data_IF_885695082234
#
_entry.id   IF_885695082234
#
_cell.length_a   1.000
_cell.length_b   1.000
_cell.length_c   1.000
_cell.angle_alpha   90.00
_cell.angle_beta   90.00
_cell.angle_gamma   90.00
#
_symmetry.space_group_name_H-M   'P 1'
#
loop_
_entity.id
_entity.type
_entity.pdbx_description
1 polymer ?
#
# COMPACT_ATOMS: atom_id res chain seq x y z
N UNK A 1 36.33 -2.42 -26.95
CA UNK A 1 35.84 -3.18 -26.44
C UNK A 1 34.01 -3.00 -25.35
N UNK A 2 33.85 -1.85 -25.47
CA UNK A 2 32.49 -1.68 -25.08
C UNK A 2 31.35 -1.71 -25.93
N UNK A 3 31.66 -2.26 -27.52
CA UNK A 3 30.54 -2.22 -28.19
C UNK A 3 30.21 -3.74 -28.32
N UNK A 4 30.71 -4.86 -28.12
CA UNK A 4 30.80 -6.02 -28.05
C UNK A 4 29.64 -6.31 -26.65
N UNK A 5 30.04 -5.72 -25.27
CA UNK A 5 29.50 -5.66 -24.06
C UNK A 5 28.21 -5.23 -24.13
N UNK A 6 27.91 -4.17 -24.79
CA UNK A 6 26.60 -3.47 -25.21
C UNK A 6 25.79 -4.87 -25.80
N UNK A 7 25.92 -5.27 -26.96
CA UNK A 7 25.26 -6.08 -27.90
C UNK A 7 25.42 -7.16 -27.25
N UNK A 8 26.10 -8.32 -26.32
CA UNK A 8 25.46 -9.21 -25.16
C UNK A 8 25.28 -9.26 -24.44
N UNK A 9 24.57 -8.10 -23.54
CA UNK A 9 23.74 -7.64 -23.20
C UNK A 9 22.31 -7.47 -22.98
N UNK A 10 21.88 -7.04 -24.05
CA UNK A 10 21.06 -6.52 -25.27
C UNK A 10 20.59 -8.05 -25.83
N UNK A 11 21.20 -8.98 -26.35
CA UNK A 11 21.02 -10.23 -26.70
C UNK A 11 20.78 -10.93 -25.21
N UNK A 12 21.29 -10.77 -24.21
CA UNK A 12 20.34 -11.56 -23.00
C UNK A 12 19.44 -11.23 -22.47
N UNK A 13 19.10 -10.23 -22.66
CA UNK A 13 17.71 -9.30 -22.47
C UNK A 13 16.75 -9.89 -22.87
N UNK A 14 16.63 -9.83 -24.49
CA UNK A 14 15.79 -10.40 -25.19
C UNK A 14 15.83 -11.71 -24.75
N UNK A 15 16.25 -13.02 -24.72
CA UNK A 15 16.43 -14.00 -24.58
C UNK A 15 15.56 -14.32 -23.10
N UNK A 16 15.61 -13.36 -22.42
CA UNK A 16 15.30 -13.56 -20.58
C UNK A 16 13.83 -12.94 -20.62
N UNK A 17 13.11 -12.09 -22.04
CA UNK A 17 12.24 -11.30 -22.00
C UNK A 17 11.22 -12.18 -22.91
N UNK A 18 11.49 -12.68 -23.93
CA UNK A 18 11.33 -14.00 -24.44
C UNK A 18 10.46 -15.21 -23.21
N UNK A 19 11.54 -15.20 -22.83
CA UNK A 19 11.07 -16.57 -21.39
C UNK A 19 9.99 -16.42 -21.14
N UNK A 20 9.82 -14.88 -20.25
CA UNK A 20 8.65 -14.32 -19.58
C UNK A 20 7.52 -13.67 -20.32
N UNK A 21 7.43 -13.15 -21.33
CA UNK A 21 6.14 -12.53 -21.91
C UNK A 21 5.58 -13.64 -23.02
N UNK A 22 6.46 -15.15 -23.37
CA UNK A 22 5.69 -15.76 -24.00
C UNK A 22 5.18 -17.00 -23.33
N UNK A 23 3.75 -17.19 -23.39
CA UNK A 23 3.25 -17.27 -24.45
C UNK A 23 1.46 -15.93 -24.95
N UNK A 24 1.96 -15.17 -24.44
CA UNK A 24 0.63 -13.95 -25.04
C UNK A 24 0.76 -13.10 -26.01
N UNK A 25 0.50 -13.75 -27.16
CA UNK A 25 0.18 -13.22 -28.46
C UNK A 25 -1.41 -12.32 -28.12
N UNK A 26 -1.33 -11.42 -28.33
CA UNK A 26 -2.01 -10.28 -28.27
C UNK A 26 -3.37 -10.25 -29.77
N UNK A 27 -4.48 -10.17 -29.65
CA UNK A 27 -5.21 -10.72 -30.80
C UNK A 27 -5.70 -9.43 -31.24
N UNK A 28 -5.86 -9.12 -32.83
CA UNK A 28 -5.94 -7.83 -33.19
C UNK A 28 -7.63 -7.78 -33.30
N UNK A 29 -8.08 -9.46 -33.40
CA UNK A 29 -9.80 -9.19 -33.51
C UNK A 29 -10.02 -9.62 -32.56
N UNK A 30 -10.04 -9.38 -32.00
CA UNK A 30 -10.53 -9.23 -29.97
C UNK A 30 -11.52 -8.48 -30.01
N UNK A 31 -12.89 -8.27 -29.46
CA UNK A 31 -12.89 -7.13 -29.08
C UNK A 31 -12.71 -6.04 -27.93
N UNK A 32 -11.80 -6.73 -27.48
CA UNK A 32 -10.99 -6.12 -26.45
C UNK A 32 -9.63 -5.07 -26.80
N UNK A 33 -9.63 -3.42 -27.15
CA UNK A 33 -8.47 -3.25 -27.76
C UNK A 33 -7.53 -3.46 -27.66
N UNK A 34 -6.19 -3.49 -28.27
CA UNK A 34 -4.66 -3.74 -28.48
C UNK A 34 -4.36 -3.15 -27.30
N UNK A 35 -4.38 -2.00 -26.78
CA UNK A 35 -3.57 -0.98 -25.62
C UNK A 35 -4.33 -1.97 -24.27
N UNK A 36 -5.75 -2.33 -24.11
CA UNK A 36 -6.32 -2.70 -22.93
C UNK A 36 -5.14 -4.16 -22.98
N UNK A 37 -5.36 -5.22 -23.90
CA UNK A 37 -4.71 -6.95 -23.73
C UNK A 37 -2.51 -5.94 -23.44
N UNK A 38 -2.39 -5.13 -24.21
CA UNK A 38 -1.01 -5.16 -23.60
C UNK A 38 -0.95 -4.20 -22.23
N UNK A 39 -1.79 -3.70 -21.33
CA UNK A 39 -1.83 -3.12 -20.05
C UNK A 39 -1.98 -4.54 -19.42
N UNK A 40 -2.86 -5.75 -19.78
CA UNK A 40 -2.85 -6.77 -19.03
C UNK A 40 -1.34 -7.12 -18.90
N UNK A 41 -0.72 -7.68 -19.90
CA UNK A 41 0.32 -8.18 -20.45
C UNK A 41 1.76 -7.38 -19.09
N UNK A 42 1.41 -6.35 -19.52
CA UNK A 42 2.34 -5.39 -18.61
C UNK A 42 2.36 -5.53 -17.23
N UNK A 43 1.11 -5.61 -16.53
CA UNK A 43 0.82 -6.14 -15.62
C UNK A 43 1.28 -7.12 -14.45
N UNK A 44 0.78 -8.29 -15.68
CA UNK A 44 1.96 -9.98 -15.08
C UNK A 44 3.05 -9.34 -15.20
N UNK A 45 3.66 -8.77 -16.41
CA UNK A 45 5.46 -8.56 -16.28
C UNK A 45 5.51 -8.14 -15.08
N UNK A 46 5.19 -6.77 -14.66
CA UNK A 46 5.29 -6.20 -13.55
C UNK A 46 5.80 -6.59 -12.12
N UNK A 47 4.12 -7.71 -11.83
CA UNK A 47 4.21 -8.73 -10.83
C UNK A 47 5.09 -9.82 -10.89
N UNK A 48 6.18 -10.42 -12.19
CA UNK A 48 6.87 -11.01 -12.09
C UNK A 48 8.01 -11.24 -11.17
N UNK A 49 8.49 -12.28 -10.58
CA UNK A 49 9.82 -12.13 -9.62
C UNK A 49 11.07 -11.16 -10.27
N UNK A 50 11.10 -11.65 -11.11
CA UNK A 50 12.17 -10.32 -12.00
C UNK A 50 12.13 -8.72 -12.15
N UNK A 51 11.06 -7.87 -12.20
CA UNK A 51 10.61 -7.08 -11.94
C UNK A 51 10.20 -6.53 -10.96
N UNK A 52 9.22 -7.37 -9.79
CA UNK A 52 8.57 -7.30 -8.31
C UNK A 52 9.29 -5.87 -7.26
N UNK A 53 11.18 -6.18 -7.87
CA UNK A 53 12.13 -5.14 -7.16
C UNK A 53 12.08 -3.95 -7.53
N UNK A 54 11.49 -2.92 -8.67
CA UNK A 54 12.08 -1.55 -8.92
C UNK A 54 12.31 -1.88 -10.30
N UNK A 55 12.94 -2.62 -11.00
CA UNK A 55 13.87 -3.25 -12.17
C UNK A 55 13.38 -1.84 -13.32
N UNK A 56 14.15 -2.02 -14.11
CA UNK A 56 13.75 -1.18 -15.25
C UNK A 56 13.11 -2.00 -16.33
N UNK A 57 11.70 -1.68 -16.82
CA UNK A 57 11.56 -2.33 -17.60
C UNK A 57 12.45 -2.41 -19.24
N UNK A 58 11.88 -3.41 -20.26
CA UNK A 58 12.82 -2.98 -21.18
C UNK A 58 12.45 -1.97 -22.39
N UNK A 59 13.77 -1.52 -23.21
CA UNK A 59 12.95 -0.13 -23.54
C UNK A 59 11.76 0.02 -24.44
N UNK A 60 10.85 0.98 -24.62
CA UNK A 60 9.48 0.58 -25.41
C UNK A 60 9.61 0.58 -26.97
N UNK A 61 10.86 0.45 -27.43
CA UNK A 61 10.90 -0.18 -28.70
C UNK A 61 10.70 -2.17 -28.82
N UNK A 62 11.81 -2.19 -28.15
CA UNK A 62 11.93 -3.71 -27.62
C UNK A 62 10.15 -4.46 -27.20
N UNK A 63 9.80 -3.67 -26.59
CA UNK A 63 8.38 -4.27 -25.97
C UNK A 63 7.40 -4.11 -27.25
N UNK A 64 7.46 -3.36 -27.76
CA UNK A 64 6.35 -2.67 -29.13
C UNK A 64 6.38 -4.08 -30.20
N UNK A 65 7.94 -4.17 -30.69
CA UNK A 65 8.50 -5.53 -31.01
C UNK A 65 7.46 -6.63 -30.86
N UNK A 66 7.81 -7.17 -29.87
CA UNK A 66 7.60 -8.30 -28.90
C UNK A 66 6.18 -8.69 -28.83
N UNK A 67 5.64 -7.40 -28.79
CA UNK A 67 4.02 -7.71 -28.55
C UNK A 67 3.73 -7.50 -30.10
N UNK A 68 4.01 -7.41 -31.31
CA UNK A 68 3.84 -6.87 -32.05
C UNK A 68 2.52 -5.51 -32.65
N UNK A 69 3.01 -4.71 -31.56
CA UNK A 69 1.73 -3.46 -31.50
C UNK A 69 2.62 -2.48 -31.98
N UNK A 70 2.05 -1.29 -32.52
CA UNK A 70 2.74 0.01 -32.63
C UNK A 70 3.26 0.22 -31.11
N UNK A 71 4.15 1.49 -31.12
CA UNK A 71 4.55 2.26 -30.15
C UNK A 71 4.01 3.18 -29.57
N UNK A 72 3.09 3.75 -30.26
CA UNK A 72 1.70 4.29 -29.71
C UNK A 72 0.70 3.44 -28.72
N UNK A 73 0.42 2.14 -29.43
CA UNK A 73 -0.56 1.53 -28.54
C UNK A 73 0.11 0.72 -27.59
N UNK A 74 1.36 0.59 -27.49
CA UNK A 74 2.32 -0.05 -25.95
C UNK A 74 2.47 1.29 -25.13
N UNK A 75 2.80 2.55 -25.66
CA UNK A 75 2.72 4.50 -25.02
C UNK A 75 1.10 4.19 -24.02
N UNK A 76 0.47 4.01 -24.77
CA UNK A 76 -1.42 4.01 -23.72
C UNK A 76 -1.24 2.90 -22.95
N UNK A 77 -1.06 2.10 -22.72
CA UNK A 77 -0.90 1.15 -22.26
C UNK A 77 0.52 0.90 -20.84
N UNK A 78 1.60 2.31 -21.55
CA UNK A 78 2.17 2.26 -20.01
C UNK A 78 2.01 3.35 -19.42
N UNK A 79 1.57 4.33 -20.04
CA UNK A 79 0.75 6.05 -19.77
C UNK A 79 0.08 5.40 -18.28
N UNK A 80 -0.98 4.62 -18.67
CA UNK A 80 -2.22 4.24 -17.83
C UNK A 80 -2.06 3.25 -17.05
N UNK A 81 -0.77 2.71 -16.65
CA UNK A 81 -0.03 2.22 -15.64
C UNK A 81 1.40 3.25 -14.62
N UNK A 82 1.65 4.21 -15.18
CA UNK A 82 1.99 5.25 -14.77
C UNK A 82 1.55 6.25 -13.66
N UNK A 83 -0.18 6.32 -14.38
CA UNK A 83 -1.02 7.62 -14.01
C UNK A 83 -1.38 6.71 -12.46
N UNK A 84 -1.75 4.87 -12.65
CA UNK A 84 -1.68 3.94 -11.50
C UNK A 84 -0.96 3.95 -10.40
N UNK A 85 0.42 4.80 -10.74
CA UNK A 85 1.33 4.87 -9.89
C UNK A 85 2.27 3.09 -9.96
N UNK A 86 1.75 2.05 -10.81
CA UNK A 86 2.67 1.17 -11.39
C UNK A 86 3.67 1.22 -11.74
N UNK A 87 4.29 2.19 -12.76
CA UNK A 87 5.18 2.60 -13.09
C UNK A 87 5.83 4.25 -13.10
N UNK A 88 6.93 4.54 -13.39
CA UNK A 88 7.67 5.73 -13.22
C UNK A 88 8.45 5.76 -14.24
N UNK A 89 8.22 6.76 -15.17
CA UNK A 89 9.24 7.32 -16.37
C UNK A 89 10.29 7.97 -15.79
N UNK A 90 11.59 8.11 -16.05
CA UNK A 90 12.75 8.93 -15.56
C UNK A 90 13.23 9.00 -17.40
N UNK A 91 13.24 10.92 -17.34
CA UNK A 91 13.49 10.80 -18.53
C UNK A 91 15.13 10.48 -18.93
N UNK A 92 15.62 10.33 -20.11
CA UNK A 92 16.91 9.40 -20.14
C UNK A 92 17.33 8.13 -19.57
N UNK A 93 16.32 7.52 -18.92
CA UNK A 93 16.79 6.32 -17.87
C UNK A 93 15.74 4.82 -18.14
N UNK A 94 14.74 5.30 -18.93
CA UNK A 94 13.91 4.91 -19.07
C UNK A 94 12.68 4.47 -18.44
N UNK A 95 11.64 3.22 -18.07
CA UNK A 95 10.78 3.02 -17.40
C UNK A 95 10.69 2.23 -16.50
N UNK A 96 10.40 2.54 -15.05
CA UNK A 96 11.02 1.38 -13.86
C UNK A 96 9.72 1.02 -13.21
N UNK A 97 9.42 0.10 -12.48
CA UNK A 97 8.57 -0.57 -12.03
C UNK A 97 8.82 -0.01 -10.30
N UNK A 98 7.54 0.85 -10.25
CA UNK A 98 7.43 1.29 -8.77
C UNK A 98 7.80 0.04 -7.62
N UNK A 99 8.71 0.38 -6.82
CA UNK A 99 8.19 -0.34 -5.63
C UNK A 99 6.96 -0.57 -5.23
N UNK A 100 6.21 -1.41 -4.78
CA UNK A 100 5.34 -0.68 -4.56
C UNK A 100 5.35 -0.69 -2.64
N UNK A 101 5.95 0.87 -3.27
CA UNK A 101 5.29 1.36 -1.53
C UNK A 101 3.88 1.17 -1.11
N UNK A 102 3.96 1.23 0.16
CA UNK A 102 2.17 0.46 0.85
C UNK A 102 1.16 1.53 -0.14
N UNK A 103 1.07 1.08 -1.55
CA UNK A 103 -0.41 2.09 -2.12
C UNK A 103 -1.45 0.71 -1.69
N UNK A 104 -2.39 0.91 -0.46
CA UNK A 104 -3.76 0.77 -0.36
C UNK A 104 -4.51 0.59 -1.24
N UNK A 105 -4.55 -0.13 -2.49
CA UNK A 105 -5.71 0.56 -3.60
C UNK A 105 -7.07 -0.40 -3.01
N UNK A 106 -8.12 0.73 -2.91
CA UNK A 106 -9.40 0.70 -2.85
C UNK A 106 -10.08 -0.74 -2.99
N UNK A 107 -9.62 -1.33 -3.92
CA UNK A 107 -10.47 -3.07 -3.75
C UNK A 107 -9.91 -4.09 -3.37
N UNK A 108 -8.94 -4.06 -1.80
CA UNK A 108 -8.80 -5.43 -1.36
C UNK A 108 -8.79 -4.58 0.44
N UNK A 109 -8.88 -4.34 0.84
CA UNK A 109 -9.24 -3.95 2.19
C UNK A 109 -8.48 -4.99 2.79
N UNK A 110 -6.97 -4.56 2.84
CA UNK A 110 -5.95 -5.31 4.16
C UNK A 110 -5.28 -4.49 5.36
N UNK A 111 -5.24 -5.55 6.41
CA UNK A 111 -4.88 -4.65 7.90
C UNK A 111 -3.30 -4.39 7.38
N UNK A 112 -2.95 -3.68 8.70
CA UNK A 112 -1.62 -3.34 8.24
C UNK A 112 -0.71 -4.51 8.67
N UNK A 113 -1.13 -5.48 9.62
CA UNK A 113 -0.25 -6.71 9.23
C UNK A 113 -0.53 -7.78 8.12
N UNK A 114 -1.50 -7.63 7.35
CA UNK A 114 -1.26 -8.14 6.46
C UNK A 114 -0.51 -7.78 5.41
N UNK A 115 -0.67 -6.52 4.97
CA UNK A 115 0.33 -5.44 3.84
C UNK A 115 1.72 -5.84 4.46
N UNK A 116 1.88 -6.21 5.48
CA UNK A 116 3.54 -5.95 6.07
C UNK A 116 3.95 -7.60 5.27
N UNK A 117 2.91 -8.54 5.82
CA UNK A 117 3.27 -9.81 5.59
C UNK A 117 3.21 -10.22 4.19
N UNK A 118 1.92 -9.48 3.37
CA UNK A 118 3.01 -9.59 1.83
C UNK A 118 4.07 -9.25 1.62
N UNK A 119 4.65 -8.28 1.64
CA UNK A 119 6.05 -7.28 1.62
C UNK A 119 7.12 -8.04 2.11
N UNK A 120 6.96 -9.55 2.77
CA UNK A 120 8.03 -9.96 3.37
C UNK A 120 8.49 -9.31 4.56
N UNK A 121 7.71 -8.35 5.22
CA UNK A 121 8.62 -7.48 6.64
C UNK A 121 7.78 -8.22 7.91
N UNK A 122 8.76 -8.77 8.92
CA UNK A 122 8.17 -9.02 9.82
C UNK A 122 8.28 -8.06 10.89
N UNK A 123 6.95 -7.58 11.61
CA UNK A 123 6.28 -6.84 12.11
C UNK A 123 6.74 -6.60 13.53
N UNK A 124 7.62 -5.83 14.70
CA UNK A 124 7.95 -5.58 15.58
C UNK A 124 6.84 -4.17 16.17
N UNK A 125 6.05 -4.52 17.48
CA UNK A 125 5.96 -3.56 18.34
C UNK A 125 6.78 -3.31 19.06
N UNK A 126 7.12 -1.70 19.13
CA UNK A 126 8.32 -0.80 20.15
C UNK A 126 6.96 -0.37 21.43
N UNK A 127 5.89 -0.01 21.13
CA UNK A 127 5.01 0.50 21.92
C UNK A 127 3.71 0.13 21.94
N UNK A 128 3.16 -0.06 22.90
CA UNK A 128 1.80 -0.76 22.72
C UNK A 128 0.99 0.05 24.21
N UNK A 129 0.10 0.99 23.89
CA UNK A 129 -0.66 1.58 24.77
C UNK A 129 -2.45 1.54 24.78
N UNK A 130 -3.20 1.03 26.07
CA UNK A 130 -4.69 1.19 25.88
C UNK A 130 -5.39 2.09 26.58
N UNK A 131 -5.47 2.70 26.31
CA UNK A 131 -6.70 4.21 27.14
C UNK A 131 -8.11 4.08 26.92
N UNK A 132 -9.08 4.91 27.85
CA UNK A 132 -9.99 5.48 27.39
C UNK A 132 -10.03 6.75 27.64
N UNK A 133 -10.45 7.40 26.62
CA UNK A 133 -10.22 9.15 26.12
C UNK A 133 -12.01 9.17 25.48
N UNK A 134 -12.03 10.57 25.85
CA UNK A 134 -13.23 11.35 25.58
C UNK A 134 -12.74 11.21 23.52
N UNK A 135 -13.55 10.85 22.97
CA UNK A 135 -13.38 11.24 21.60
C UNK A 135 -13.25 13.13 21.08
N UNK A 136 -12.98 13.34 19.79
CA UNK A 136 -12.70 14.75 19.44
C UNK A 136 -14.51 14.53 18.90
N UNK A 137 -15.18 15.65 18.09
CA UNK A 137 -16.58 15.93 17.43
C UNK A 137 -16.09 14.89 16.03
N UNK A 138 -14.76 15.01 15.24
CA UNK A 138 -14.45 14.14 14.11
C UNK A 138 -14.48 13.04 14.54
N UNK A 139 -14.62 12.00 15.54
CA UNK A 139 -14.87 10.69 15.49
C UNK A 139 -16.01 10.95 16.52
N UNK A 140 -16.47 11.49 16.84
CA UNK A 140 -18.28 11.42 17.72
C UNK A 140 -19.22 11.29 16.27
N UNK A 141 -19.13 11.90 15.63
CA UNK A 141 -19.90 12.03 14.06
C UNK A 141 -19.46 10.62 13.45
N UNK A 142 -18.25 10.45 13.33
CA UNK A 142 -17.94 9.11 12.64
C UNK A 142 -18.44 7.87 13.10
N UNK A 143 -18.62 7.97 14.52
CA UNK A 143 -19.19 6.76 15.43
C UNK A 143 -20.91 6.85 15.44
N UNK A 144 -21.23 8.08 15.21
CA UNK A 144 -22.38 8.67 15.55
C UNK A 144 -23.04 8.68 16.96
N UNK A 145 -22.49 9.43 18.07
CA UNK A 145 -22.26 9.54 19.24
C UNK A 145 -22.47 10.42 19.85
N UNK A 146 -23.19 11.28 20.75
CA UNK A 146 -23.31 12.28 21.22
C UNK A 146 -22.45 13.25 22.06
N UNK A 147 -21.51 13.64 21.68
CA UNK A 147 -20.47 14.45 22.45
C UNK A 147 -20.77 14.71 23.89
N UNK A 148 -21.88 14.99 23.91
CA UNK A 148 -22.44 15.87 25.66
C UNK A 148 -22.57 14.60 26.86
N UNK A 149 -22.78 13.06 26.26
CA UNK A 149 -23.30 11.98 26.92
C UNK A 149 -21.49 11.90 27.67
N UNK A 150 -20.65 12.11 27.24
CA UNK A 150 -18.94 11.88 27.86
C UNK A 150 -18.82 10.26 27.76
N UNK A 151 -18.90 9.68 26.63
CA UNK A 151 -18.92 8.52 26.23
C UNK A 151 -17.54 8.74 26.01
N UNK A 152 -16.79 7.75 26.89
CA UNK A 152 -15.21 7.24 26.04
C UNK A 152 -15.24 6.58 25.19
N UNK A 153 -14.38 6.56 24.17
CA UNK A 153 -13.56 5.45 22.94
C UNK A 153 -12.19 4.67 23.60
N UNK A 154 -12.26 3.19 23.70
CA UNK A 154 -11.09 2.77 23.96
C UNK A 154 -10.31 3.41 22.71
N UNK A 155 -9.33 3.92 23.40
CA UNK A 155 -7.77 3.96 22.08
C UNK A 155 -6.71 3.02 22.31
N UNK A 156 -6.36 2.58 21.14
CA UNK A 156 -4.96 1.42 21.40
C UNK A 156 -4.19 2.72 19.85
N UNK A 157 -2.69 2.71 21.56
CA UNK A 157 -2.03 3.54 20.25
C UNK A 157 -0.54 2.02 20.20
N UNK A 158 0.09 2.11 19.12
CA UNK A 158 1.01 1.64 19.08
C UNK A 158 2.04 2.14 18.45
N UNK A 159 3.39 1.78 18.47
CA UNK A 159 4.41 1.91 17.79
C UNK A 159 4.96 0.90 16.82
N UNK A 160 4.64 0.64 15.85
CA UNK A 160 5.20 -0.42 15.32
C UNK A 160 6.38 -0.35 14.03
N UNK A 161 7.31 -1.19 14.27
CA UNK A 161 8.35 -1.03 12.80
C UNK A 161 9.09 -2.89 12.39
N UNK A 162 10.08 -2.65 11.41
CA UNK A 162 10.43 -3.78 11.42
C UNK A 162 11.66 -4.08 12.77
N UNK A 163 12.26 -4.85 12.65
CA UNK A 163 13.87 -5.32 14.03
C UNK A 163 14.24 -4.22 14.46
N UNK A 164 14.41 -2.69 13.16
CA UNK A 164 15.66 -2.05 13.48
C UNK A 164 15.04 -0.37 14.39
N UNK A 165 14.27 -0.53 13.53
CA UNK A 165 13.65 1.23 13.77
C UNK A 165 12.19 0.94 13.59
N UNK A 166 11.21 1.75 14.07
CA UNK A 166 9.71 2.08 14.07
C UNK A 166 9.91 2.86 12.70
N UNK A 167 8.71 2.56 12.20
CA UNK A 167 8.00 3.57 11.02
C UNK A 167 7.01 3.83 11.04
N UNK A 168 6.21 3.65 12.00
CA UNK A 168 4.90 3.77 11.94
C UNK A 168 4.24 3.78 13.31
N UNK A 169 3.58 5.05 13.97
CA UNK A 169 2.80 5.41 14.83
C UNK A 169 1.29 5.27 14.59
N UNK A 170 0.78 4.04 15.37
CA UNK A 170 -1.09 4.40 14.92
C UNK A 170 -1.66 4.89 16.27
N UNK A 171 -2.93 5.65 16.16
CA UNK A 171 -4.06 5.75 17.06
C UNK A 171 -5.46 5.49 16.93
N UNK A 172 -5.55 4.07 17.29
CA UNK A 172 -7.17 3.93 16.73
C UNK A 172 -8.00 3.88 17.74
N UNK A 173 -9.32 5.00 17.59
CA UNK A 173 -10.04 4.73 18.46
C UNK A 173 -11.25 3.70 17.80
N UNK A 174 -12.17 3.25 18.87
CA UNK A 174 -12.67 2.23 18.99
C UNK A 174 -14.63 3.04 18.92
N UNK A 175 -15.61 2.17 18.36
CA UNK A 175 -17.00 2.44 18.58
C UNK A 175 -16.84 2.03 19.73
N UNK A 176 -17.63 2.95 20.96
CA UNK A 176 -17.92 2.62 21.88
C UNK A 176 -18.82 1.54 22.35
N UNK A 177 -19.60 1.19 20.67
CA UNK A 177 -20.50 -0.06 21.24
C UNK A 177 -20.10 -1.38 21.08
N UNK A 178 -18.95 -1.06 21.03
CA UNK A 178 -17.89 -2.43 20.80
C UNK A 178 -17.48 -2.91 22.25
N UNK A 179 -17.77 -3.98 22.95
CA UNK A 179 -17.76 -4.26 24.20
C UNK A 179 -16.25 -4.67 24.33
N UNK A 180 -15.16 -3.75 23.79
CA UNK A 180 -13.72 -3.97 24.30
C UNK A 180 -13.54 -3.27 26.03
N UNK A 181 -12.85 -4.36 26.32
CA UNK A 181 -12.36 -4.33 27.72
C UNK A 181 -10.77 -3.59 27.84
N UNK A 182 -10.22 -3.58 27.01
CA UNK A 182 -8.50 -3.36 26.91
C UNK A 182 -7.83 -4.53 27.19
N UNK A 183 -8.12 -5.32 27.79
CA UNK A 183 -7.39 -6.34 28.53
C UNK A 183 -7.21 -7.68 27.40
N UNK A 184 -8.06 -7.31 26.13
CA UNK A 184 -7.74 -7.78 24.82
C UNK A 184 -5.99 -8.15 24.32
N UNK A 185 -5.28 -9.31 23.89
CA UNK A 185 -4.21 -9.40 23.17
C UNK A 185 -4.20 -8.37 21.77
N UNK A 186 -3.61 -7.39 21.94
CA UNK A 186 -3.61 -6.58 20.79
C UNK A 186 -1.92 -6.52 20.58
N UNK A 187 -1.18 -7.46 20.66
CA UNK A 187 0.13 -8.53 20.04
C UNK A 187 -0.24 -9.16 18.64
N UNK A 188 -1.28 -9.54 18.74
CA UNK A 188 -1.72 -9.95 17.92
C UNK A 188 -2.55 -9.46 16.70
N UNK A 189 -2.71 -10.13 15.45
CA UNK A 189 -3.49 -9.11 14.55
C UNK A 189 -5.10 -8.21 14.97
N UNK A 190 -4.60 -7.02 15.11
CA UNK A 190 -5.62 -6.65 15.43
C UNK A 190 -7.56 -6.85 15.13
N UNK A 191 -7.67 -6.87 13.79
CA UNK A 191 -8.89 -7.76 13.29
C UNK A 191 -9.27 -9.17 13.12
N UNK A 192 -8.14 -9.84 13.60
CA UNK A 192 -8.46 -11.59 14.28
C UNK A 192 -9.31 -11.09 15.80
N UNK A 193 -8.73 -10.41 16.43
CA UNK A 193 -9.39 -10.40 17.63
C UNK A 193 -10.58 -9.52 18.10
N UNK A 194 -11.07 -8.77 16.88
CA UNK A 194 -12.39 -8.18 16.43
C UNK A 194 -13.30 -9.64 15.89
N UNK A 195 -12.94 -10.14 15.22
CA UNK A 195 -13.43 -11.32 14.87
C UNK A 195 -13.66 -12.50 15.84
N UNK A 196 -12.61 -13.00 16.22
CA UNK A 196 -12.70 -14.51 17.09
C UNK A 196 -13.63 -13.81 18.34
N UNK A 197 -13.22 -12.58 19.05
CA UNK A 197 -13.61 -12.65 20.42
C UNK A 197 -15.32 -11.94 19.95
N UNK A 198 -15.73 -11.27 19.08
CA UNK A 198 -16.52 -10.14 19.18
C UNK A 198 -17.67 -10.50 17.71
N UNK A 199 -16.84 -11.60 17.16
CA UNK A 199 -17.49 -11.79 15.91
C UNK A 199 -17.83 -10.54 14.63
N UNK A 200 -16.99 -9.55 14.45
CA UNK A 200 -16.84 -8.29 14.31
C UNK A 200 -15.93 -8.59 13.11
N UNK A 201 -16.47 -8.71 11.92
CA UNK A 201 -16.03 -8.85 10.40
C UNK A 201 -15.50 -7.43 9.74
N UNK A 202 -14.56 -7.23 9.91
CA UNK A 202 -13.81 -5.49 8.97
C UNK A 202 -13.66 -6.22 7.51
N UNK A 203 -14.58 -5.14 7.08
CA UNK A 203 -15.03 -5.25 5.44
C UNK A 203 -14.42 -4.22 4.32
N UNK A 204 -14.44 -2.89 4.76
CA UNK A 204 -14.01 -1.76 4.10
C UNK A 204 -13.04 -0.58 5.03
N UNK A 205 -12.69 0.13 4.36
CA UNK A 205 -12.03 1.14 5.03
C UNK A 205 -12.13 2.52 3.97
N UNK A 206 -12.39 3.72 3.89
CA UNK A 206 -12.75 4.90 3.59
C UNK A 206 -10.85 5.57 3.91
N UNK A 207 -9.91 5.92 3.49
CA UNK A 207 -8.78 6.35 3.39
C UNK A 207 -8.81 7.90 2.92
N UNK A 208 -7.85 8.99 4.06
CA UNK A 208 -7.36 10.32 3.90
C UNK A 208 -6.03 10.18 4.08
N UNK A 209 -5.36 10.90 3.20
CA UNK A 209 -3.75 10.73 3.26
C UNK A 209 -3.58 12.06 3.00
N UNK A 210 -2.40 12.47 3.62
CA UNK A 210 -1.99 13.71 4.40
C UNK A 210 -1.04 13.96 4.72
N UNK A 211 0.78 14.92 4.32
CA UNK A 211 1.84 15.08 4.50
C UNK A 211 2.05 16.41 5.48
N UNK A 212 2.81 15.85 6.54
CA UNK A 212 3.70 17.33 7.13
C UNK A 212 4.70 16.88 7.66
N UNK A 213 5.27 18.03 8.23
CA UNK A 213 6.53 17.83 9.51
C UNK A 213 5.93 16.82 10.60
N UNK A 214 6.95 16.11 10.91
CA UNK A 214 7.03 14.72 12.27
C UNK A 214 6.33 16.03 13.16
N UNK A 215 7.21 17.01 13.67
CA UNK A 215 6.71 17.68 15.14
C UNK A 215 7.72 16.63 16.36
N UNK A 216 7.77 17.35 17.69
CA UNK A 216 8.46 16.99 18.59
C UNK A 216 7.72 15.29 19.08
N UNK A 217 6.70 15.43 19.04
CA UNK A 217 5.45 14.07 19.92
C UNK A 217 6.04 13.30 18.92
N UNK A 218 5.34 13.30 17.62
CA UNK A 218 5.91 12.18 16.38
C UNK A 218 7.45 11.83 16.11
N UNK A 219 8.59 12.79 16.28
CA UNK A 219 9.54 12.37 15.48
C UNK A 219 10.45 11.63 17.09
N UNK A 220 10.21 12.07 18.16
CA UNK A 220 10.14 11.03 19.41
C UNK A 220 9.60 9.58 19.27
N UNK A 221 8.53 9.52 18.85
CA UNK A 221 7.89 7.79 18.49
C UNK A 221 8.34 7.08 17.46
N UNK A 222 9.31 8.35 16.68
CA UNK A 222 9.56 7.60 15.26
C UNK A 222 11.05 7.26 15.19
N UNK A 223 11.41 8.15 16.27
CA UNK A 223 13.26 7.81 16.23
C UNK A 223 13.67 9.00 14.96
N UNK A 224 12.55 10.18 14.41
CA UNK A 224 13.09 11.27 13.35
C UNK A 224 13.84 12.31 13.79
N UNK A 225 14.10 13.15 13.05
CA UNK A 225 13.87 14.45 13.39
C UNK A 225 12.40 15.26 13.65
N UNK A 226 12.17 16.49 13.98
CA UNK A 226 10.84 17.05 14.00
C UNK A 226 10.68 17.96 12.92
N UNK A 227 11.54 17.80 12.13
CA UNK A 227 11.82 18.46 10.95
C UNK A 227 11.79 17.61 9.30
N UNK A 228 11.61 16.19 9.72
CA UNK A 228 11.59 15.06 8.77
C UNK A 228 9.66 15.09 8.35
N UNK A 229 9.78 15.11 7.01
CA UNK A 229 8.40 14.75 6.22
C UNK A 229 7.88 13.06 6.62
N UNK A 230 6.95 13.31 7.34
CA UNK A 230 6.06 12.26 7.53
C UNK A 230 4.37 12.05 6.68
N UNK A 231 3.76 10.70 6.12
CA UNK A 231 2.87 11.04 5.79
C UNK A 231 2.00 10.45 6.86
N UNK A 232 0.66 11.08 6.74
CA UNK A 232 -0.69 10.66 7.97
C UNK A 232 -1.45 10.20 6.80
N UNK A 233 -2.31 8.70 7.21
CA UNK A 233 -3.36 8.12 6.99
C UNK A 233 -4.27 8.07 7.80
N UNK A 234 -5.35 8.60 7.66
CA UNK A 234 -6.91 8.57 8.30
C UNK A 234 -6.95 7.18 7.53
N UNK A 235 -8.29 6.85 8.83
CA UNK A 235 -8.85 5.22 8.21
C UNK A 235 -9.93 5.38 8.73
N UNK A 236 -10.76 5.37 8.17
CA UNK A 236 -12.74 4.98 8.40
C UNK A 236 -13.15 3.83 8.10
N UNK A 237 -13.17 2.93 9.10
CA UNK A 237 -13.40 1.20 8.96
C UNK A 237 -14.48 1.00 9.40
N UNK A 238 -15.27 0.10 8.68
CA UNK A 238 -16.35 0.00 8.69
C UNK A 238 -16.72 -2.00 8.57
N UNK A 239 -17.38 -2.60 8.76
CA UNK A 239 -17.92 -4.00 9.39
C UNK A 239 -18.17 -4.68 8.12
N UNK A 240 -18.82 -5.69 7.62
CA UNK A 240 -19.51 -6.20 6.58
C UNK A 240 -21.07 -5.89 6.72
N UNK A 241 -21.87 -5.14 7.68
CA UNK A 241 -22.73 -4.81 7.83
C UNK A 241 -22.97 -2.89 7.53
N UNK A 242 -21.27 -2.49 7.16
CA UNK A 242 -21.13 -0.63 6.95
C UNK A 242 -21.18 0.10 8.83
N UNK A 243 -21.40 -0.74 9.71
CA UNK A 243 -21.19 -0.57 10.89
C UNK A 243 -19.67 0.14 11.18
N UNK A 244 -19.44 1.47 11.58
CA UNK A 244 -18.42 1.71 12.04
C UNK A 244 -17.42 0.88 12.95
N UNK A 245 -16.35 0.74 12.75
CA UNK A 245 -15.65 0.07 14.16
C UNK A 245 -14.37 0.31 14.45
N UNK A 246 -13.83 1.18 13.62
CA UNK A 246 -12.91 1.93 13.70
C UNK A 246 -12.03 3.36 13.17
N UNK A 247 -11.68 4.06 13.83
CA UNK A 247 -11.42 5.40 13.50
C UNK A 247 -9.92 5.87 13.32
N UNK A 248 -8.54 5.32 12.60
CA UNK A 248 -7.29 4.84 12.75
C UNK A 248 -6.98 6.07 12.33
N UNK A 249 -5.68 6.45 12.72
CA UNK A 249 -4.61 7.64 12.55
C UNK A 249 -3.22 7.14 12.17
N UNK A 250 -2.47 6.93 11.24
CA UNK A 250 -1.66 6.52 11.13
C UNK A 250 0.01 7.83 10.68
N UNK A 251 0.94 7.82 11.48
CA UNK A 251 1.94 8.44 11.34
C UNK A 251 3.05 7.35 10.80
N UNK A 252 3.45 7.71 9.69
CA UNK A 252 4.28 6.98 8.47
C UNK A 252 5.75 8.02 8.86
N UNK A 253 6.68 7.20 8.91
CA UNK A 253 7.85 7.59 8.21
C UNK A 253 7.98 7.96 6.67
N UNK A 254 8.48 8.76 6.50
CA UNK A 254 8.62 9.67 4.53
C UNK A 254 9.54 8.76 3.79
N UNK A 255 10.71 7.90 4.69
CA UNK A 255 11.66 7.18 4.08
C UNK A 255 11.79 5.68 4.43
N UNK A 256 10.26 5.37 4.81
CA UNK A 256 9.81 4.24 4.90
C UNK A 256 9.21 3.61 3.86
#
# INVERSE_FOLDING_TARGET
MGFFKKKKNYLCSIKKIKKTIMPIKLDPNSEKPLHIQAEEVLRKLIESKEYKNGKLLPNEVLLSEQLNISRNTLRQAINKLVFEGLLVRKKGHGTKVVRKGIIGGVKNWLSFSQEMKMLGIEIKNFELHVSFKKPSEEICTFFNIDPEKGTKCMVLERVRGNKEYPFVSFISYFNPNIPLTGDEDFTQPLYGVLENKYNIIVKTSKEEVSARLAGEFIAEKLDIKSSDPILIRKRFVYDINQVPIEYNIGYYRADS
#
